data_IF_132179425631
#
_entry.id   IF_132179425631
#
_cell.length_a   1.000
_cell.length_b   1.000
_cell.length_c   1.000
_cell.angle_alpha   90.00
_cell.angle_beta   90.00
_cell.angle_gamma   90.00
#
_symmetry.space_group_name_H-M   'P 1'
#
loop_
_entity.id
_entity.type
_entity.pdbx_description
1 polymer ?
#
# COMPACT_ATOMS: atom_id res chain seq x y z
N UNK A 1 -25.72 -53.19 45.63
CA UNK A 1 -25.41 -52.87 44.25
C UNK A 1 -25.20 -52.08 43.35
N UNK A 2 -23.92 -50.93 43.38
CA UNK A 2 -24.19 -49.96 43.29
C UNK A 2 -22.71 -49.84 42.25
N UNK A 3 -23.02 -50.10 40.59
CA UNK A 3 -21.81 -49.13 40.17
C UNK A 3 -22.33 -48.29 39.86
N UNK A 4 -21.75 -46.82 39.73
CA UNK A 4 -22.28 -45.94 38.84
C UNK A 4 -20.86 -45.57 38.04
N UNK A 5 -21.19 -45.55 36.66
CA UNK A 5 -20.22 -44.99 35.76
C UNK A 5 -20.29 -44.20 35.16
N UNK A 6 -18.93 -43.37 35.94
CA UNK A 6 -18.53 -42.30 35.46
C UNK A 6 -18.29 -41.92 34.06
N UNK A 7 -19.02 -41.25 33.31
CA UNK A 7 -18.69 -41.03 31.79
C UNK A 7 -17.81 -39.88 31.89
N UNK A 8 -15.93 -39.98 31.79
CA UNK A 8 -15.14 -38.59 31.29
C UNK A 8 -15.43 -38.07 30.05
N UNK A 9 -16.32 -36.91 29.84
CA UNK A 9 -16.22 -36.35 28.74
C UNK A 9 -15.01 -34.97 28.55
N UNK A 10 -13.71 -35.36 27.95
CA UNK A 10 -12.68 -34.75 27.77
C UNK A 10 -13.09 -34.39 26.49
N UNK A 11 -13.27 -32.88 26.83
CA UNK A 11 -13.82 -31.71 25.94
C UNK A 11 -12.23 -31.49 25.43
N UNK A 12 -11.41 -31.80 24.38
CA UNK A 12 -10.46 -30.84 23.69
C UNK A 12 -10.61 -29.77 22.52
N UNK A 13 -10.76 -28.55 23.51
CA UNK A 13 -10.41 -27.20 22.95
C UNK A 13 -9.27 -26.94 22.12
N UNK A 14 -9.32 -27.55 21.31
CA UNK A 14 -8.51 -27.31 19.70
C UNK A 14 -8.61 -25.68 19.79
N UNK A 15 -7.82 -24.87 20.34
CA UNK A 15 -7.56 -23.50 20.35
C UNK A 15 -6.50 -23.23 18.73
N UNK A 16 -7.86 -23.37 18.30
CA UNK A 16 -7.39 -22.60 16.78
C UNK A 16 -6.60 -21.68 16.68
N UNK A 17 -5.28 -21.57 16.62
CA UNK A 17 -4.43 -20.56 16.27
C UNK A 17 -4.89 -20.08 15.16
N UNK A 18 -5.53 -19.56 14.23
CA UNK A 18 -5.92 -18.90 13.06
C UNK A 18 -4.47 -18.33 12.36
N UNK A 19 -3.89 -19.80 11.64
CA UNK A 19 -3.10 -19.19 10.92
C UNK A 19 -3.46 -18.10 10.08
N UNK A 20 -2.62 -17.08 9.63
CA UNK A 20 -2.51 -15.93 9.67
C UNK A 20 -2.45 -16.45 8.15
N UNK A 21 -4.16 -16.27 7.34
CA UNK A 21 -4.32 -16.84 5.73
C UNK A 21 -3.82 -16.10 5.10
N UNK A 22 -3.88 -16.15 3.82
CA UNK A 22 -4.00 -15.10 2.58
C UNK A 22 -5.53 -14.79 2.44
N UNK A 23 -5.90 -13.75 2.31
CA UNK A 23 -7.00 -12.85 1.98
C UNK A 23 -6.96 -11.60 0.81
N UNK A 24 -8.65 -11.83 0.68
CA UNK A 24 -8.98 -10.95 -0.84
C UNK A 24 -9.96 -10.52 -0.17
N UNK A 25 -10.21 -8.96 -0.74
CA UNK A 25 -11.07 -8.70 -0.38
C UNK A 25 -11.62 -7.34 -1.18
N UNK A 26 -12.97 -7.37 -2.01
CA UNK A 26 -13.45 -6.32 -2.78
C UNK A 26 -13.75 -5.02 -2.15
N UNK A 27 -13.54 -3.62 -2.53
CA UNK A 27 -14.07 -2.57 -1.46
C UNK A 27 -14.87 -1.90 -2.54
N UNK A 28 -15.52 -1.25 -2.51
CA UNK A 28 -16.48 0.06 -3.73
C UNK A 28 -15.97 1.07 -3.05
N UNK A 29 -15.41 1.92 -3.84
CA UNK A 29 -15.11 3.60 -3.46
C UNK A 29 -16.01 4.45 -3.54
N UNK A 30 -17.23 4.02 -3.23
CA UNK A 30 -18.28 4.91 -3.73
C UNK A 30 -18.00 6.71 -3.65
N UNK A 31 -18.10 7.57 -4.59
CA UNK A 31 -18.03 9.41 -4.04
C UNK A 31 -19.39 9.48 -3.74
N UNK A 32 -19.96 10.92 -4.77
CA UNK A 32 -21.64 11.25 -4.81
C UNK A 32 -22.48 10.46 -6.06
N UNK A 33 -23.15 10.08 -6.32
CA UNK A 33 -23.81 9.80 -7.69
C UNK A 33 -23.47 10.87 -8.50
N UNK A 34 -23.70 12.44 -8.47
CA UNK A 34 -23.00 13.57 -9.47
C UNK A 34 -21.81 13.25 -9.37
N UNK A 35 -20.39 12.62 -8.77
CA UNK A 35 -19.37 12.77 -9.11
C UNK A 35 -18.75 11.45 -9.73
N UNK A 36 -19.46 9.97 -9.26
CA UNK A 36 -19.28 8.60 -10.04
C UNK A 36 -19.72 8.82 -10.98
N UNK A 37 -21.07 9.84 -11.43
CA UNK A 37 -21.24 9.82 -13.19
C UNK A 37 -20.76 10.94 -14.03
N UNK A 38 -20.11 12.34 -13.07
CA UNK A 38 -19.63 13.31 -13.85
C UNK A 38 -18.74 12.56 -15.16
N UNK A 39 -18.77 13.36 -16.38
CA UNK A 39 -17.53 13.09 -17.61
C UNK A 39 -16.49 13.93 -17.42
N UNK A 40 -15.82 14.34 -18.12
CA UNK A 40 -14.69 14.94 -18.38
C UNK A 40 -14.99 16.16 -18.91
N UNK A 41 -14.44 17.31 -18.23
CA UNK A 41 -14.56 18.57 -18.68
C UNK A 41 -13.26 19.47 -19.54
N UNK A 42 -14.10 20.17 -20.54
CA UNK A 42 -13.64 21.04 -21.11
C UNK A 42 -11.94 22.21 -20.26
N UNK A 43 -12.57 22.10 -19.20
CA UNK A 43 -11.84 23.03 -18.29
C UNK A 43 -10.35 22.49 -17.56
N UNK A 44 -10.82 20.88 -17.50
CA UNK A 44 -9.36 20.06 -17.65
C UNK A 44 -8.55 19.36 -18.83
N UNK A 45 -7.38 19.92 -19.69
CA UNK A 45 -6.89 19.13 -20.22
C UNK A 45 -6.13 17.78 -20.18
N UNK A 46 -6.66 16.94 -21.24
CA UNK A 46 -5.88 15.80 -21.32
C UNK A 46 -4.93 15.60 -20.73
N UNK A 47 -4.09 15.95 -20.41
CA UNK A 47 -2.25 16.27 -20.39
C UNK A 47 -2.22 17.95 -19.72
N UNK A 48 -1.84 17.65 -19.11
CA UNK A 48 -0.65 18.98 -18.78
C UNK A 48 0.87 18.79 -17.63
N UNK A 49 1.77 19.62 -18.11
CA UNK A 49 2.87 19.57 -17.48
C UNK A 49 2.81 20.22 -15.99
N UNK A 50 3.58 19.27 -14.95
CA UNK A 50 3.73 20.09 -13.55
C UNK A 50 5.42 20.03 -13.92
N UNK A 51 5.65 21.38 -13.84
CA UNK A 51 7.65 21.35 -14.02
C UNK A 51 8.50 21.53 -12.50
N UNK A 52 8.94 20.26 -11.99
CA UNK A 52 9.54 21.01 -10.50
C UNK A 52 11.62 20.19 -10.93
N UNK A 53 11.60 20.81 -10.04
CA UNK A 53 13.05 20.37 -9.79
C UNK A 53 13.66 20.03 -8.11
N UNK A 54 14.67 18.65 -8.01
CA UNK A 54 15.08 18.69 -6.98
C UNK A 54 15.26 19.27 -6.12
N UNK A 55 15.11 19.42 -4.56
CA UNK A 55 15.88 20.19 -3.86
C UNK A 55 16.70 18.86 -3.25
N UNK A 56 16.81 18.13 -2.72
CA UNK A 56 17.91 16.78 -2.25
C UNK A 56 17.38 15.37 -2.66
N UNK A 57 18.10 14.57 -2.57
CA UNK A 57 17.47 13.18 -2.16
C UNK A 57 17.78 12.85 -1.32
N UNK A 58 16.78 11.75 -0.61
CA UNK A 58 16.83 10.93 0.64
C UNK A 58 16.65 9.18 0.53
N UNK A 59 17.71 9.17 0.74
CA UNK A 59 17.89 8.07 1.23
C UNK A 59 17.45 6.89 2.54
N UNK A 60 16.27 6.15 2.69
CA UNK A 60 15.95 5.85 3.20
C UNK A 60 16.08 3.90 3.42
N UNK A 61 16.86 3.71 4.53
CA UNK A 61 17.00 1.91 4.81
C UNK A 61 15.50 1.68 5.94
N UNK A 62 15.30 0.51 5.72
CA UNK A 62 14.28 -0.03 6.70
C UNK A 62 14.98 -1.66 7.12
N UNK A 63 14.83 -1.17 8.04
CA UNK A 63 15.22 -2.58 8.81
C UNK A 63 14.46 -3.81 9.38
N UNK A 64 14.38 -5.35 9.64
CA UNK A 64 13.97 -6.33 9.98
C UNK A 64 12.66 -5.60 10.76
N UNK A 65 11.69 -6.07 10.47
CA UNK A 65 9.93 -5.93 10.92
C UNK A 65 9.90 -4.73 11.07
N UNK A 66 10.19 -3.61 10.26
CA UNK A 66 9.48 -2.58 10.02
C UNK A 66 8.10 -2.43 8.70
N UNK A 67 6.79 -2.10 9.42
CA UNK A 67 6.02 -1.38 7.97
C UNK A 67 6.64 -1.14 7.57
N UNK A 68 6.47 -1.28 6.39
CA UNK A 68 7.23 -0.49 5.09
C UNK A 68 6.41 1.05 5.14
N UNK A 69 5.02 1.00 4.81
CA UNK A 69 4.37 2.41 5.14
C UNK A 69 3.93 3.37 6.52
N UNK A 70 4.12 2.72 7.30
CA UNK A 70 4.59 3.20 8.38
C UNK A 70 5.68 3.93 9.01
N UNK A 71 6.84 2.97 8.71
CA UNK A 71 8.31 4.06 8.11
C UNK A 71 8.40 5.02 7.11
N UNK A 72 7.70 4.81 6.36
CA UNK A 72 7.38 6.00 5.21
C UNK A 72 7.28 7.01 5.34
N UNK A 73 5.90 6.67 6.01
CA UNK A 73 5.49 8.30 6.86
C UNK A 73 6.01 8.68 7.60
N UNK A 74 6.49 8.15 8.90
CA UNK A 74 7.42 8.40 9.73
C UNK A 74 9.01 9.27 8.99
N UNK A 75 9.53 8.71 8.19
CA UNK A 75 10.63 9.35 7.67
C UNK A 75 10.11 10.85 7.21
N UNK A 76 8.88 10.32 6.26
CA UNK A 76 8.44 11.90 5.45
C UNK A 76 8.65 12.98 6.16
N UNK A 77 7.94 12.52 7.46
CA UNK A 77 7.13 13.88 8.74
C UNK A 77 8.45 13.83 9.32
N UNK A 78 9.64 13.15 9.90
CA UNK A 78 10.96 13.60 10.38
C UNK A 78 11.94 14.42 9.85
N UNK A 79 11.66 14.01 8.47
CA UNK A 79 12.75 14.72 7.24
C UNK A 79 12.20 15.99 6.59
N UNK A 80 10.70 16.41 7.17
CA UNK A 80 10.05 17.51 6.42
C UNK A 80 9.88 17.71 5.30
N UNK A 81 9.17 16.31 4.55
CA UNK A 81 9.37 16.64 3.25
C UNK A 81 7.80 16.89 2.91
N UNK A 82 7.66 17.73 2.14
CA UNK A 82 6.45 18.22 1.73
C UNK A 82 5.75 17.54 0.25
N UNK A 83 6.70 17.47 -0.99
CA UNK A 83 6.12 16.83 -1.88
C UNK A 83 7.95 15.84 -2.38
N UNK A 84 7.52 14.97 -3.22
CA UNK A 84 8.40 14.35 -3.29
C UNK A 84 8.31 13.26 -4.48
N UNK A 85 8.40 12.90 -5.06
CA UNK A 85 7.99 11.50 -6.22
C UNK A 85 9.30 10.78 -5.30
N UNK A 86 9.34 8.76 -5.38
CA UNK A 86 9.88 7.75 -4.96
C UNK A 86 10.54 7.39 -6.27
N UNK A 87 11.88 7.53 -6.34
CA UNK A 87 12.36 6.89 -7.35
C UNK A 87 13.08 5.80 -7.38
N UNK A 88 13.03 4.76 -6.73
CA UNK A 88 13.23 3.91 -6.58
C UNK A 88 12.74 2.82 -5.16
N UNK A 89 12.37 1.80 -4.90
CA UNK A 89 12.59 1.00 -3.53
C UNK A 89 12.89 -0.78 -3.89
N UNK A 90 13.94 -1.27 -3.14
CA UNK A 90 14.59 -2.47 -3.62
C UNK A 90 14.53 -3.42 -2.18
N UNK A 91 14.52 -4.59 -2.37
CA UNK A 91 14.48 -5.19 -0.52
C UNK A 91 13.65 -6.72 -0.26
N UNK A 92 13.64 -7.16 0.69
CA UNK A 92 12.48 -8.31 0.75
C UNK A 92 11.76 -7.95 1.79
N UNK A 93 10.45 -8.58 2.05
CA UNK A 93 9.13 -8.79 2.85
C UNK A 93 8.90 -10.33 3.47
N UNK A 94 8.49 -10.20 4.58
CA UNK A 94 7.79 -11.57 5.23
C UNK A 94 6.21 -11.15 5.11
N UNK A 95 5.83 -10.55 4.94
CA UNK A 95 4.49 -10.51 4.36
C UNK A 95 4.17 -9.07 3.77
N UNK A 96 2.74 -9.11 3.11
CA UNK A 96 2.78 -8.05 2.13
C UNK A 96 1.04 -7.95 2.52
N UNK A 97 1.02 -6.50 2.20
CA UNK A 97 -1.03 -6.20 1.58
C UNK A 97 -0.26 -4.98 0.93
N UNK A 98 -1.69 -5.20 -0.20
CA UNK A 98 -1.85 -4.05 -1.38
C UNK A 98 -3.12 -4.59 -1.80
N UNK A 99 -2.95 -3.13 -2.74
CA UNK A 99 -4.61 -3.04 -3.26
C UNK A 99 -4.62 -2.50 -4.96
N UNK A 100 -5.55 -2.86 -5.63
CA UNK A 100 -5.30 -2.56 -6.93
C UNK A 100 -6.61 -2.77 -7.47
N UNK A 101 -7.58 -1.53 -8.33
CA UNK A 101 -8.21 -1.33 -9.13
C UNK A 101 -8.75 -2.42 -9.77
N UNK A 102 -9.95 -3.05 -9.51
CA UNK A 102 -10.76 -4.34 -10.11
C UNK A 102 -11.89 -4.33 -11.32
N UNK A 103 -11.65 -3.14 -11.12
CA UNK A 103 -13.41 -2.10 -12.16
C UNK A 103 -13.22 -1.46 -13.28
N UNK A 104 -13.69 -1.16 -14.56
CA UNK A 104 -13.39 -0.27 -15.48
C UNK A 104 -14.86 1.14 -15.53
N UNK A 105 -15.25 0.95 -14.48
CA UNK A 105 -16.33 2.03 -14.20
C UNK A 105 -16.18 2.63 -12.55
N UNK A 106 -16.87 3.84 -13.14
CA UNK A 106 -17.30 4.11 -11.73
C UNK A 106 -18.59 3.89 -10.85
N UNK A 107 -18.92 3.98 -9.54
CA UNK A 107 -17.80 3.54 -8.69
C UNK A 107 -16.44 2.83 -8.72
N UNK A 108 -15.57 3.22 -8.64
CA UNK A 108 -14.33 2.22 -8.63
C UNK A 108 -14.16 1.46 -7.72
N UNK A 109 -13.59 0.33 -7.97
CA UNK A 109 -13.79 -0.32 -7.13
C UNK A 109 -11.80 -1.14 -6.85
N UNK A 110 -11.57 -1.58 -5.51
CA UNK A 110 -10.49 -2.12 -5.26
C UNK A 110 -10.44 -3.04 -4.39
N UNK A 111 -9.75 -4.48 -5.27
CA UNK A 111 -9.03 -5.44 -4.72
C UNK A 111 -8.13 -5.71 -3.61
N UNK A 112 -7.86 -5.62 -2.38
CA UNK A 112 -7.34 -5.88 -1.71
C UNK A 112 -6.49 -7.03 -1.34
N UNK A 113 -5.51 -7.25 -1.14
CA UNK A 113 -5.00 -8.65 -1.65
C UNK A 113 -3.53 -8.84 -0.12
N UNK A 114 -3.80 -9.35 1.14
CA UNK A 114 -2.76 -9.88 2.27
C UNK A 114 -2.79 -11.07 2.34
N UNK A 115 -1.23 -11.35 2.27
CA UNK A 115 -0.41 -12.30 2.83
C UNK A 115 0.21 -11.83 4.10
N UNK A 116 -0.21 -12.13 5.42
CA UNK A 116 0.74 -11.90 6.18
C UNK A 116 2.18 -12.45 6.61
N UNK A 117 1.91 -13.43 5.50
CA UNK A 117 3.38 -14.91 6.09
C UNK A 117 3.90 -15.12 4.92
N UNK A 118 4.04 -14.72 3.65
CA UNK A 118 4.50 -14.99 2.67
C UNK A 118 5.74 -14.04 2.39
N UNK A 119 6.84 -14.78 2.18
CA UNK A 119 7.92 -13.70 1.77
C UNK A 119 8.01 -13.46 0.62
N UNK A 120 8.47 -12.47 0.14
CA UNK A 120 8.32 -11.51 -1.30
C UNK A 120 9.51 -10.73 -1.39
N UNK A 121 9.91 -10.69 -2.61
CA UNK A 121 10.96 -9.70 -2.92
C UNK A 121 10.60 -8.47 -3.84
N UNK A 122 10.72 -7.23 -2.93
CA UNK A 122 10.25 -5.77 -3.58
C UNK A 122 11.37 -5.25 -4.53
N UNK A 123 10.51 -5.43 -5.77
CA UNK A 123 11.69 -5.48 -6.55
C UNK A 123 10.95 -4.19 -7.80
N UNK A 124 10.36 -3.25 -7.40
CA UNK A 124 10.28 -2.19 -7.75
C UNK A 124 9.61 -1.45 -6.21
N UNK A 125 9.44 -0.45 -6.35
CA UNK A 125 8.73 0.87 -5.36
C UNK A 125 8.58 2.00 -6.80
N UNK A 126 7.42 2.85 -6.71
CA UNK A 126 7.36 4.13 -6.74
C UNK A 126 6.28 5.03 -6.15
N UNK A 127 5.82 6.31 -6.87
CA UNK A 127 4.61 6.78 -6.23
C UNK A 127 5.43 8.22 -5.84
N UNK A 128 4.69 9.05 -5.32
CA UNK A 128 4.45 10.64 -4.63
C UNK A 128 4.31 10.32 -3.05
N UNK A 129 4.99 11.64 -2.77
CA UNK A 129 4.97 12.11 -1.22
C UNK A 129 3.78 13.70 -1.88
N UNK A 130 2.67 14.27 -1.30
CA UNK A 130 1.86 14.95 -1.73
C UNK A 130 1.40 15.47 -0.67
N UNK A 131 1.52 16.53 -0.18
CA UNK A 131 1.39 17.39 0.49
C UNK A 131 1.79 16.77 2.46
N UNK A 132 2.97 15.68 1.83
CA UNK A 132 3.27 14.73 3.49
C UNK A 132 2.58 13.36 3.06
N UNK A 133 1.60 13.31 2.47
CA UNK A 133 0.99 12.01 2.14
C UNK A 133 1.10 11.44 1.85
N UNK A 134 1.79 9.87 1.61
CA UNK A 134 2.79 8.63 0.59
C UNK A 134 1.31 8.75 -0.26
N UNK A 135 1.93 8.27 -1.33
CA UNK A 135 0.81 7.27 -2.22
C UNK A 135 1.75 6.65 -3.24
N UNK A 136 2.57 5.22 -2.35
CA UNK A 136 3.06 4.17 -3.40
C UNK A 136 2.59 3.31 -3.98
N UNK A 137 3.20 2.98 -4.81
CA UNK A 137 2.93 1.74 -5.33
C UNK A 137 3.94 0.62 -5.22
N UNK A 138 4.15 -0.73 -5.28
CA UNK A 138 4.91 -1.83 -5.44
C UNK A 138 4.80 -2.71 -6.51
N UNK A 139 5.53 -3.31 -7.13
CA UNK A 139 6.03 -4.30 -7.78
C UNK A 139 6.84 -5.44 -6.57
N UNK A 140 6.32 -6.81 -6.16
CA UNK A 140 6.81 -8.00 -5.64
C UNK A 140 6.41 -8.99 -6.18
N UNK A 141 7.84 -9.86 -6.03
CA UNK A 141 8.36 -11.20 -6.71
C UNK A 141 7.56 -12.34 -5.69
N UNK A 142 7.22 -13.24 -6.32
CA UNK A 142 7.28 -14.20 -5.06
C UNK A 142 7.24 -15.61 -6.10
N UNK A 143 7.83 -16.88 -5.71
CA UNK A 143 7.90 -18.39 -6.22
C UNK A 143 8.76 -17.69 -7.78
N UNK A 144 7.61 -18.05 -8.87
CA UNK A 144 7.35 -17.42 -10.21
C UNK A 144 6.53 -16.64 -10.52
N UNK A 145 5.90 -15.90 -9.69
CA UNK A 145 4.88 -14.62 -9.79
C UNK A 145 5.57 -13.69 -9.56
N UNK A 146 4.78 -12.79 -10.21
CA UNK A 146 4.87 -11.12 -9.65
C UNK A 146 2.99 -10.73 -9.39
N UNK A 147 3.15 -9.79 -8.54
CA UNK A 147 2.23 -9.02 -7.91
C UNK A 147 2.38 -7.05 -7.78
N UNK A 148 1.22 -6.85 -8.00
CA UNK A 148 1.73 -5.35 -7.78
C UNK A 148 0.68 -4.60 -7.35
N UNK A 149 0.51 -3.45 -6.93
CA UNK A 149 -0.57 -2.24 -6.84
C UNK A 149 -0.23 -1.28 -5.18
N UNK A 150 -1.39 -0.73 -4.83
CA UNK A 150 -0.75 0.38 -4.13
C UNK A 150 -0.40 -0.22 -3.00
N UNK A 151 0.48 0.59 -1.70
CA UNK A 151 0.97 -0.18 -0.67
C UNK A 151 0.32 0.14 0.67
N UNK A 152 -0.05 -1.22 1.01
CA UNK A 152 -0.98 -0.57 2.52
C UNK A 152 -0.10 -1.12 3.88
N UNK A 153 -0.66 -0.55 4.87
CA UNK A 153 -0.80 -1.32 6.50
C UNK A 153 -0.28 -2.87 5.62
N UNK A 154 0.65 -3.28 7.07
CA UNK A 154 0.83 -4.61 7.14
C UNK A 154 2.13 -5.10 6.17
N UNK A 155 2.94 -4.32 5.69
CA UNK A 155 3.74 -5.07 5.02
C UNK A 155 5.08 -4.82 5.34
N UNK A 156 5.65 -5.95 5.61
CA UNK A 156 6.12 -5.98 6.93
C UNK A 156 8.23 -6.36 6.18
N UNK A 157 8.92 -5.08 6.40
CA UNK A 157 10.27 -5.71 5.96
C UNK A 157 11.31 -7.08 6.45
N UNK A 158 11.45 -8.12 5.61
CA UNK A 158 12.50 -9.19 5.92
C UNK A 158 13.96 -9.18 6.22
N UNK A 159 14.51 -8.48 5.05
CA UNK A 159 16.07 -8.33 6.32
C UNK A 159 16.31 -7.20 5.64
N UNK A 160 15.84 -6.28 5.00
CA UNK A 160 16.24 -4.88 4.64
C UNK A 160 15.23 -4.61 3.40
N UNK A 161 15.01 -2.98 3.72
CA UNK A 161 14.42 -2.13 2.40
C UNK A 161 15.05 -1.10 2.11
N UNK A 162 15.44 -0.68 0.81
CA UNK A 162 15.79 0.94 0.53
C UNK A 162 14.87 1.22 -0.18
N UNK A 163 14.53 2.84 0.05
CA UNK A 163 13.69 3.33 -0.84
C UNK A 163 14.21 4.65 -0.68
N UNK A 164 14.35 5.27 -2.06
CA UNK A 164 14.91 6.62 -2.49
C UNK A 164 14.15 7.85 -3.00
N UNK A 165 14.69 8.95 -2.18
CA UNK A 165 13.14 9.99 -2.35
C UNK A 165 14.03 11.16 -3.44
N UNK A 166 13.52 11.89 -3.87
CA UNK A 166 13.34 13.08 -4.97
C UNK A 166 12.84 13.83 -4.47
N UNK A 167 13.11 14.87 -3.41
CA UNK A 167 12.22 15.83 -2.85
C UNK A 167 12.39 17.29 -3.68
N UNK A 168 11.45 17.55 -3.99
CA UNK A 168 11.04 19.01 -4.88
C UNK A 168 11.46 19.83 -4.28
N UNK A 169 11.78 21.02 -4.55
CA UNK A 169 12.19 22.41 -4.58
C UNK A 169 10.50 22.66 -4.10
N UNK A 170 9.90 24.04 -3.24
CA UNK A 170 8.94 24.50 -2.68
C UNK A 170 8.69 25.25 -4.01
N UNK A 171 6.99 25.06 -3.91
CA UNK A 171 6.33 26.23 -5.60
C UNK A 171 5.64 25.23 -6.40
N UNK A 172 6.11 23.72 -6.72
CA UNK A 172 5.30 22.59 -7.34
C UNK A 172 4.12 22.27 -7.13
N UNK A 173 3.10 22.52 -7.44
CA UNK A 173 1.50 21.86 -7.35
C UNK A 173 1.41 20.42 -7.52
N UNK A 174 1.23 20.13 -6.76
CA UNK A 174 0.72 18.28 -6.88
C UNK A 174 -0.48 17.56 -6.24
N UNK A 175 -1.24 18.75 -6.23
CA UNK A 175 -2.43 18.62 -4.89
C UNK A 175 -3.64 17.91 -5.87
N UNK A 176 -3.71 17.58 -7.04
CA UNK A 176 -4.78 17.11 -8.52
C UNK A 176 -3.77 16.11 -8.98
N UNK A 177 -2.83 15.10 -8.37
CA UNK A 177 -2.00 13.98 -9.33
C UNK A 177 -3.15 13.06 -9.04
N UNK A 178 -3.84 12.62 -7.25
CA UNK A 178 -4.74 11.41 -7.60
C UNK A 178 -6.34 11.84 -7.33
N UNK A 179 -6.22 12.66 -7.47
CA UNK A 179 -7.97 13.11 -7.70
C UNK A 179 -8.59 12.43 -8.64
N UNK A 180 -9.14 11.38 -8.42
CA UNK A 180 -9.80 10.95 -9.32
C UNK A 180 -11.57 11.67 -9.90
N UNK A 181 -11.69 12.91 -8.99
CA UNK A 181 -13.02 13.99 -9.59
C UNK A 181 -12.21 14.78 -10.30
N UNK A 182 -11.12 14.97 -10.49
CA UNK A 182 -10.42 16.42 -11.49
C UNK A 182 -10.17 15.85 -12.67
N UNK A 183 -11.42 15.75 -13.48
CA UNK A 183 -11.59 15.03 -15.06
C UNK A 183 -12.18 16.26 -15.61
#
# INVERSE_FOLDING_TARGET
MRKTRIFLVVLWMAGAAATAQLSRREITNTTTPEQDSKANSDSVPDVYAINGQFERIVVLRFKYQTDLLAGLNKMVKEQKIRNAVILAGAGSLRGYHIHSVSNRTFPSKNIFVKDPTAPADLVSMNGYVMDGRVHAHVSLAYDDKALGGHLEPGTEVFTFAIVTLGVFRDGIDLSKLDDKNYR
#
